data_IF_186514307831
#
_entry.id   IF_186514307831
#
_cell.length_a   1.000
_cell.length_b   1.000
_cell.length_c   1.000
_cell.angle_alpha   90.00
_cell.angle_beta   90.00
_cell.angle_gamma   90.00
#
_symmetry.space_group_name_H-M   'P 1'
#
loop_
_entity.id
_entity.type
_entity.pdbx_description
1 polymer ?
#
# COMPACT_ATOMS: atom_id res chain seq x y z
N UNK A 1 10.21 -6.47 -30.32
CA UNK A 1 10.68 -6.29 -29.26
C UNK A 1 9.67 -6.42 -28.13
N UNK A 2 7.93 -5.71 -28.83
CA UNK A 2 6.90 -5.86 -27.85
C UNK A 2 6.97 -7.14 -27.40
N UNK A 3 6.73 -8.32 -27.79
CA UNK A 3 6.11 -9.49 -27.40
C UNK A 3 6.48 -10.30 -26.83
N UNK A 4 8.03 -9.81 -26.72
CA UNK A 4 9.05 -10.17 -26.13
C UNK A 4 9.09 -10.45 -24.52
N UNK A 5 8.52 -9.03 -24.21
CA UNK A 5 8.46 -8.50 -22.52
C UNK A 5 6.89 -9.22 -22.28
N UNK A 6 6.16 -9.38 -22.55
CA UNK A 6 4.45 -10.14 -22.78
C UNK A 6 4.87 -11.69 -22.44
N UNK A 7 5.56 -12.16 -22.86
CA UNK A 7 5.92 -13.72 -22.44
C UNK A 7 6.94 -13.79 -21.13
N UNK A 8 7.70 -12.77 -20.98
CA UNK A 8 8.62 -12.85 -19.93
C UNK A 8 7.48 -12.37 -19.06
N UNK A 9 6.20 -11.66 -18.50
CA UNK A 9 5.81 -11.06 -17.27
C UNK A 9 4.51 -12.26 -17.31
N UNK A 10 4.01 -12.92 -18.39
CA UNK A 10 2.99 -14.15 -18.18
C UNK A 10 3.69 -15.27 -17.56
N UNK A 11 4.89 -15.44 -17.60
CA UNK A 11 5.80 -16.64 -17.23
C UNK A 11 6.56 -16.37 -15.72
N UNK A 12 6.50 -15.01 -15.77
CA UNK A 12 6.99 -14.84 -14.08
C UNK A 12 5.44 -14.81 -13.44
N UNK A 13 4.44 -14.75 -13.24
CA UNK A 13 3.13 -14.22 -13.54
C UNK A 13 2.95 -16.10 -12.48
N UNK A 14 3.21 -16.94 -13.72
CA UNK A 14 2.44 -18.52 -13.27
C UNK A 14 3.78 -18.91 -12.78
N UNK A 15 4.93 -18.58 -12.47
CA UNK A 15 5.74 -19.25 -11.88
C UNK A 15 5.53 -19.02 -10.26
N UNK A 16 4.44 -17.70 -9.44
CA UNK A 16 4.29 -17.68 -8.46
C UNK A 16 2.96 -18.27 -7.88
N UNK A 17 2.22 -18.92 -8.82
CA UNK A 17 1.47 -19.63 -8.58
C UNK A 17 1.43 -21.56 -8.18
N UNK A 18 2.55 -21.74 -8.22
CA UNK A 18 3.00 -23.21 -8.07
C UNK A 18 3.60 -23.52 -6.64
N UNK A 19 3.45 -22.54 -5.68
CA UNK A 19 4.34 -23.12 -4.28
C UNK A 19 2.74 -22.91 -3.61
N UNK A 20 2.82 -24.30 -3.28
CA UNK A 20 1.87 -24.97 -2.13
C UNK A 20 2.05 -24.78 -0.66
N UNK A 21 0.96 -24.39 -0.15
CA UNK A 21 1.07 -24.77 1.02
C UNK A 21 -0.65 -24.66 1.72
N UNK A 22 -0.80 -25.37 2.48
CA UNK A 22 -2.06 -25.23 3.56
C UNK A 22 -1.25 -24.23 4.44
N UNK A 23 -1.41 -22.81 4.12
CA UNK A 23 -1.32 -21.56 4.66
C UNK A 23 -2.26 -21.97 6.03
N UNK A 24 -2.07 -22.06 7.15
CA UNK A 24 -2.64 -21.53 8.05
C UNK A 24 -3.56 -20.56 8.30
N UNK A 25 -4.90 -20.19 8.24
CA UNK A 25 -5.34 -18.94 8.35
C UNK A 25 -4.92 -17.68 9.11
N UNK A 26 -4.31 -17.70 10.25
CA UNK A 26 -3.17 -17.09 10.55
C UNK A 26 -1.67 -16.61 10.02
N UNK A 27 -1.27 -17.72 9.55
CA UNK A 27 -0.04 -17.56 8.49
C UNK A 27 -0.28 -16.54 7.40
N UNK A 28 -1.69 -16.98 6.55
CA UNK A 28 -2.41 -16.55 5.55
C UNK A 28 -2.58 -14.69 5.93
N UNK A 29 -3.15 -14.67 6.91
CA UNK A 29 -3.79 -13.16 7.56
C UNK A 29 -2.37 -12.41 8.17
N UNK A 30 -1.28 -12.73 8.86
CA UNK A 30 -0.21 -11.97 9.26
C UNK A 30 0.25 -11.52 7.62
N UNK A 31 0.46 -12.36 6.66
CA UNK A 31 0.97 -12.43 5.21
C UNK A 31 0.27 -11.02 4.79
N UNK A 32 -0.88 -10.84 4.29
CA UNK A 32 -1.78 -9.77 4.18
C UNK A 32 -1.56 -8.39 5.13
N UNK A 33 -1.31 -8.38 5.85
CA UNK A 33 -1.43 -7.35 7.12
C UNK A 33 0.38 -6.99 6.45
N UNK A 34 1.10 -7.59 6.74
CA UNK A 34 2.44 -7.32 6.42
C UNK A 34 2.61 -6.80 4.46
N UNK A 35 2.65 -7.20 4.08
CA UNK A 35 2.22 -7.08 2.64
C UNK A 35 1.72 -5.56 2.19
N UNK A 36 0.52 -5.56 2.86
CA UNK A 36 -0.90 -4.27 2.75
C UNK A 36 0.20 -3.36 3.52
N UNK A 37 0.64 -3.21 4.76
CA UNK A 37 1.29 -2.26 5.22
C UNK A 37 3.43 -2.06 4.79
N UNK A 38 3.66 -2.74 4.43
CA UNK A 38 4.92 -3.01 3.20
C UNK A 38 4.36 -1.69 2.22
N UNK A 39 3.11 -1.98 1.61
CA UNK A 39 3.26 -1.26 0.72
C UNK A 39 2.92 0.05 1.08
N UNK A 40 2.08 0.21 1.99
CA UNK A 40 1.21 1.79 2.07
C UNK A 40 2.18 2.47 2.53
N UNK A 41 3.68 2.01 3.36
CA UNK A 41 5.16 2.43 4.03
C UNK A 41 5.79 3.07 2.55
N UNK A 42 5.93 2.01 1.75
CA UNK A 42 6.36 2.29 0.24
C UNK A 42 5.75 3.49 -0.59
N UNK A 43 4.78 3.29 -0.74
CA UNK A 43 3.68 4.48 -1.08
C UNK A 43 4.06 6.29 -0.35
N UNK A 44 3.92 6.30 1.04
CA UNK A 44 4.46 7.23 1.39
C UNK A 44 6.03 7.54 1.54
N UNK A 45 6.39 6.88 1.42
CA UNK A 45 8.08 7.16 1.57
C UNK A 45 8.34 7.78 -0.10
N UNK A 46 7.64 7.02 -1.26
CA UNK A 46 7.85 7.87 -2.77
C UNK A 46 7.23 9.08 -2.60
N UNK A 47 6.04 9.11 -1.93
CA UNK A 47 5.29 10.30 -1.91
C UNK A 47 6.05 11.38 -0.98
N UNK A 48 6.88 11.33 -0.41
CA UNK A 48 7.64 12.13 0.65
C UNK A 48 8.58 12.54 -0.73
N UNK A 49 9.39 11.63 -1.15
CA UNK A 49 10.63 11.98 -1.48
C UNK A 49 9.79 12.71 -3.25
N UNK A 50 8.56 12.75 -3.74
CA UNK A 50 8.21 13.29 -4.89
C UNK A 50 8.02 14.77 -4.34
N UNK A 51 7.16 14.64 -2.98
CA UNK A 51 6.85 16.22 -2.84
C UNK A 51 8.32 17.18 -2.31
N UNK A 52 9.40 16.74 -1.95
CA UNK A 52 10.43 17.32 -1.67
C UNK A 52 10.87 17.66 -3.19
N UNK A 53 10.89 16.96 -4.27
CA UNK A 53 11.56 17.53 -4.81
C UNK A 53 11.09 18.53 -5.77
N UNK A 54 9.39 18.07 -6.20
CA UNK A 54 8.54 19.49 -6.70
C UNK A 54 8.98 20.59 -5.52
N UNK A 55 8.89 20.54 -4.52
CA UNK A 55 8.66 21.97 -3.80
C UNK A 55 10.17 22.46 -3.83
N UNK A 56 11.37 21.46 -3.90
CA UNK A 56 12.50 22.00 -4.41
C UNK A 56 12.74 22.58 -6.11
N UNK A 57 11.46 22.48 -6.69
CA UNK A 57 11.50 22.59 -8.27
C UNK A 57 10.12 24.01 -8.47
N UNK A 58 10.08 24.40 -7.17
CA UNK A 58 8.87 25.46 -7.30
C UNK A 58 7.17 25.39 -7.19
N UNK A 59 6.72 23.68 -7.16
CA UNK A 59 5.64 23.43 -7.31
C UNK A 59 5.14 23.80 -6.35
N UNK A 60 3.90 24.22 -6.49
CA UNK A 60 2.85 25.40 -5.53
C UNK A 60 2.18 24.78 -4.30
N UNK A 61 1.10 25.01 -3.63
CA UNK A 61 0.78 24.02 -2.25
C UNK A 61 -0.06 23.59 -2.67
N UNK A 62 -1.22 24.05 -3.73
CA UNK A 62 -2.36 23.27 -4.56
C UNK A 62 -1.27 21.90 -5.04
N UNK A 63 -0.30 21.96 -6.06
CA UNK A 63 -0.12 20.67 -6.57
C UNK A 63 0.79 19.47 -5.42
N UNK A 64 0.94 20.30 -4.57
CA UNK A 64 1.47 19.04 -2.87
C UNK A 64 0.38 18.54 -2.88
N UNK A 65 -0.45 19.83 -2.47
CA UNK A 65 -2.14 19.09 -2.34
C UNK A 65 -2.96 17.78 -2.92
N UNK A 66 -3.00 18.26 -3.73
CA UNK A 66 -3.24 17.26 -5.15
C UNK A 66 -2.24 15.58 -4.90
N UNK A 67 -1.17 15.77 -4.91
CA UNK A 67 -0.08 14.91 -4.47
C UNK A 67 -0.45 14.15 -3.18
N UNK A 68 -0.57 14.95 -2.40
CA UNK A 68 -1.15 14.13 -0.88
C UNK A 68 -2.86 13.50 -0.89
N UNK A 69 -3.44 14.37 -1.79
CA UNK A 69 -5.11 13.42 -2.26
C UNK A 69 -5.04 12.32 -2.33
N UNK A 70 -4.36 12.11 -3.91
CA UNK A 70 -3.50 11.10 -4.25
C UNK A 70 -3.45 10.16 -3.60
N UNK A 71 -2.15 9.93 -2.80
CA UNK A 71 -1.50 9.22 -2.08
C UNK A 71 -2.86 8.24 -0.94
N UNK A 72 -3.50 9.61 -0.28
CA UNK A 72 -4.63 9.11 0.74
C UNK A 72 -5.59 8.08 0.05
N UNK A 73 -6.13 8.10 -1.22
CA UNK A 73 -6.80 7.63 -2.47
C UNK A 73 -5.91 6.04 -2.81
N UNK A 74 -5.05 6.54 -2.86
CA UNK A 74 -4.33 4.83 -2.74
C UNK A 74 -4.25 3.95 -1.67
N UNK A 75 -3.93 4.86 -0.82
CA UNK A 75 -3.67 4.32 0.64
C UNK A 75 -5.10 3.47 0.56
N UNK A 76 -6.67 4.41 0.83
CA UNK A 76 -7.70 3.93 1.10
C UNK A 76 -7.65 2.25 0.03
N UNK A 77 -7.86 2.06 -0.95
CA UNK A 77 -7.66 1.08 -1.50
C UNK A 77 -6.92 -0.40 -1.41
N UNK A 78 -5.47 0.37 -0.66
CA UNK A 78 -4.52 -0.94 -0.53
C UNK A 78 -4.99 -1.29 0.99
N UNK A 79 -5.75 -0.76 2.00
CA UNK A 79 -6.54 -0.86 2.82
C UNK A 79 -7.41 -1.70 3.28
N UNK A 80 -8.64 -1.13 2.20
CA UNK A 80 -9.99 -1.72 2.08
C UNK A 80 -9.55 -3.03 1.26
N UNK A 81 -8.47 -3.40 0.44
CA UNK A 81 -8.27 -4.47 -0.19
C UNK A 81 -7.81 -5.22 0.74
N UNK A 82 -6.70 -4.95 1.55
CA UNK A 82 -6.77 -6.10 2.58
C UNK A 82 -7.73 -6.33 3.59
N UNK A 83 -8.48 -5.54 3.92
CA UNK A 83 -9.04 -5.46 5.03
C UNK A 83 -10.49 -6.57 4.48
N UNK A 84 -10.86 -6.65 3.51
CA UNK A 84 -11.64 -7.15 3.01
C UNK A 84 -11.23 -8.72 2.39
N UNK A 85 -9.94 -8.94 2.44
CA UNK A 85 -9.44 -10.39 2.38
C UNK A 85 -9.25 -11.20 4.06
N UNK A 86 -8.97 -10.04 4.83
CA UNK A 86 -9.07 -10.33 6.34
C UNK A 86 -10.48 -10.93 6.70
N UNK A 87 -11.17 -10.22 6.25
CA UNK A 87 -13.06 -10.32 6.36
C UNK A 87 -13.04 -11.73 5.98
N UNK A 88 -12.49 -12.09 4.68
CA UNK A 88 -12.84 -13.41 3.78
C UNK A 88 -12.36 -14.44 4.56
N UNK A 89 -11.13 -14.46 5.42
CA UNK A 89 -10.34 -15.24 6.17
C UNK A 89 -10.85 -15.20 7.58
N UNK A 90 -11.78 -13.98 8.36
CA UNK A 90 -12.91 -14.26 9.70
C UNK A 90 -11.95 -14.22 10.66
N UNK A 91 -10.97 -13.29 10.22
CA UNK A 91 -10.07 -12.71 11.23
C UNK A 91 -10.04 -11.48 11.62
N UNK A 92 -9.87 -11.06 13.08
CA UNK A 92 -10.18 -9.83 13.79
C UNK A 92 -8.92 -8.65 13.28
N UNK A 93 -9.20 -7.76 13.09
CA UNK A 93 -8.25 -6.43 12.39
C UNK A 93 -8.73 -5.22 13.29
N UNK A 94 -7.40 -4.84 13.51
CA UNK A 94 -7.84 -2.95 13.75
C UNK A 94 -7.28 -2.32 12.68
N UNK A 95 -8.05 -1.38 11.80
CA UNK A 95 -7.31 -0.07 11.60
C UNK A 95 -7.01 1.15 12.36
N UNK A 96 -5.57 1.21 12.12
CA UNK A 96 -5.10 2.62 12.85
C UNK A 96 -4.68 3.49 12.40
N UNK A 97 -4.64 4.95 12.29
CA UNK A 97 -4.04 6.04 11.56
C UNK A 97 -2.54 6.61 12.00
N UNK A 98 -1.88 7.04 10.71
CA UNK A 98 -0.74 7.28 10.99
C UNK A 98 -0.27 8.96 9.84
N UNK A 99 0.26 9.89 10.28
CA UNK A 99 0.06 10.89 10.25
C UNK A 99 1.33 11.03 9.49
N UNK A 100 0.98 12.05 8.05
CA UNK A 100 1.85 12.02 7.15
C UNK A 100 1.98 13.07 6.06
N UNK A 101 3.21 13.74 6.87
CA UNK A 101 3.36 15.42 6.15
C UNK A 101 4.19 15.51 4.65
N UNK A 102 3.69 16.66 4.03
CA UNK A 102 4.45 16.40 2.78
C UNK A 102 4.90 18.02 2.36
N UNK A 103 4.74 18.66 3.54
CA UNK A 103 5.63 19.96 3.52
C UNK A 103 3.99 21.52 3.25
N UNK A 104 4.64 22.42 3.45
CA UNK A 104 3.69 23.89 3.60
C UNK A 104 2.71 23.84 4.59
N UNK A 105 2.98 22.19 5.90
CA UNK A 105 1.99 22.17 7.05
C UNK A 105 1.01 21.75 7.02
N UNK A 106 1.10 20.73 5.55
CA UNK A 106 -0.14 19.63 4.85
C UNK A 106 0.23 18.81 5.90
N UNK A 107 -0.92 18.17 6.15
CA UNK A 107 -0.71 16.64 7.08
C UNK A 107 -2.04 15.73 6.38
N UNK A 108 -1.40 14.74 6.24
CA UNK A 108 -2.86 13.72 5.74
C UNK A 108 -2.52 12.73 6.65
N UNK A 109 -3.60 11.82 6.73
CA UNK A 109 -3.70 10.43 6.99
C UNK A 109 -3.87 9.19 6.27
N UNK A 110 -3.17 8.35 6.87
CA UNK A 110 -3.06 6.77 6.04
C UNK A 110 -3.05 5.61 7.27
N UNK A 111 -3.64 4.18 7.06
CA UNK A 111 -4.86 4.04 7.61
C UNK A 111 -4.00 2.29 7.65
N UNK A 112 -3.12 1.82 8.11
CA UNK A 112 -2.62 1.08 8.25
C UNK A 112 -3.37 -0.20 9.13
N UNK A 113 -2.99 -1.65 8.92
CA UNK A 113 -3.78 -2.85 9.57
C UNK A 113 -2.86 -3.36 10.33
N UNK A 114 -3.56 -3.78 11.77
CA UNK A 114 -2.99 -4.67 12.34
C UNK A 114 -4.14 -6.09 12.98
N UNK A 115 -3.60 -7.19 13.01
CA UNK A 115 -4.11 -7.87 13.47
C UNK A 115 -4.50 -7.79 14.87
N UNK A 116 -5.66 -8.38 15.51
CA UNK A 116 -6.10 -8.53 16.83
C UNK A 116 -6.21 -9.60 17.14
N UNK A 117 -5.47 -10.27 18.09
CA UNK A 117 -5.75 -12.00 18.48
C UNK A 117 -6.27 -11.67 19.87
N UNK A 118 -7.60 -11.95 19.97
CA UNK A 118 -8.12 -12.77 21.11
C UNK A 118 -7.55 -13.46 22.14
#
# INVERSE_FOLDING_TARGET
MKNRMKFILITLISLLLVCSAFASVETAAESIVENSNNVLYHLIEITKDQAAKLIANGATEEEISELGELMVFRAEKITSGAANALDQLGVTYEVYYIEVCLGYNLTYYVDPIKIVDD
#
